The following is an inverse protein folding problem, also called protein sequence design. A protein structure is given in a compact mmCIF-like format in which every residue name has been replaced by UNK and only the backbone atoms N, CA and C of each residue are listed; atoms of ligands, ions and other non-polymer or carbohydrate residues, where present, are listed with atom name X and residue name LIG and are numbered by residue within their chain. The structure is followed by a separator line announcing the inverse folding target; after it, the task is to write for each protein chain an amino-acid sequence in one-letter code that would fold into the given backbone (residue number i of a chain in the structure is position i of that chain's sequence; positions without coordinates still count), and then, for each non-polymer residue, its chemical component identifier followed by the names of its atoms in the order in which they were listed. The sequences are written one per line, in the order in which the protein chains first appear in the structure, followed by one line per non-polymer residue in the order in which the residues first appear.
data_IF_417519920547
#
_entry.id   IF_417519920547
#
_cell.length_a   1.000
_cell.length_b   1.000
_cell.length_c   1.000
_cell.angle_alpha   90.00
_cell.angle_beta   90.00
_cell.angle_gamma   90.00
#
_symmetry.space_group_name_H-M   'P 1'
#
loop_
_entity.id
_entity.type
_entity.pdbx_description
1 polymer ?
#
# COMPACT_ATOMS: atom_id res chain seq x y z
N UNK A 1 6.10 2.48 -8.10
CA UNK A 1 4.64 1.59 -7.24
C UNK A 1 4.71 0.19 -7.81
N UNK A 2 5.52 -0.57 -8.66
CA UNK A 2 6.23 -1.87 -8.88
C UNK A 2 6.58 -2.37 -7.90
N UNK A 3 7.45 -1.84 -6.54
CA UNK A 3 7.38 -2.56 -5.82
C UNK A 3 6.42 -2.43 -4.27
N UNK A 4 5.90 -1.55 -3.96
CA UNK A 4 4.59 -2.18 -3.10
C UNK A 4 3.21 -3.14 -4.40
N UNK A 5 3.72 -3.26 -5.43
CA UNK A 5 2.93 -4.58 -5.93
C UNK A 5 3.44 -5.91 -5.55
N UNK A 6 4.63 -5.83 -5.79
CA UNK A 6 5.60 -6.63 -5.15
C UNK A 6 5.36 -7.47 -4.24
N UNK A 7 5.09 -6.41 -2.91
CA UNK A 7 4.68 -6.58 -1.85
C UNK A 7 3.47 -7.26 -1.23
N UNK A 8 2.35 -6.75 -2.15
CA UNK A 8 0.79 -7.36 -2.31
C UNK A 8 0.92 -8.30 -2.63
N UNK A 9 1.46 -8.73 -4.07
CA UNK A 9 1.35 -10.31 -4.35
C UNK A 9 2.10 -11.15 -3.84
N UNK A 10 2.94 -10.93 -2.98
CA UNK A 10 3.78 -12.19 -1.82
C UNK A 10 2.82 -13.30 -1.96
N UNK A 11 3.41 -14.57 -2.74
CA UNK A 11 2.87 -15.74 -1.83
C UNK A 11 2.52 -16.38 -0.98
N UNK A 12 3.42 -16.03 -0.41
CA UNK A 12 3.77 -16.48 1.26
C UNK A 12 4.40 -15.61 2.05
N UNK A 13 3.97 -15.78 3.62
CA UNK A 13 4.66 -14.89 4.19
C UNK A 13 5.74 -14.99 4.46
N UNK A 14 6.92 -15.65 4.59
CA UNK A 14 8.53 -15.83 4.31
C UNK A 14 8.52 -14.75 3.04
N UNK A 15 8.40 -14.94 1.74
CA UNK A 15 8.97 -14.18 0.47
C UNK A 15 8.12 -12.37 0.85
N UNK A 16 6.56 -12.41 1.89
CA UNK A 16 6.53 -10.79 1.97
C UNK A 16 7.65 -10.59 2.99
N UNK A 17 7.86 -10.88 3.76
CA UNK A 17 9.15 -10.96 5.05
C UNK A 17 10.58 -10.43 4.03
N UNK A 18 10.62 -11.20 3.33
CA UNK A 18 12.26 -11.04 2.83
C UNK A 18 11.68 -9.58 1.53
N UNK A 19 10.92 -9.36 0.72
CA UNK A 19 10.70 -8.54 0.21
C UNK A 19 10.77 -6.66 0.96
N UNK A 20 9.67 -7.17 1.99
CA UNK A 20 10.10 -6.08 2.58
C UNK A 20 10.94 -5.27 3.47
N UNK A 21 11.82 -6.25 4.10
CA UNK A 21 12.94 -6.01 4.37
C UNK A 21 13.98 -5.02 3.92
N UNK A 22 13.67 -5.85 2.59
CA UNK A 22 15.27 -5.50 1.16
C UNK A 22 14.47 -4.00 1.04
N UNK A 23 13.26 -3.38 0.77
CA UNK A 23 12.57 -2.47 0.04
C UNK A 23 12.36 -1.32 1.81
N UNK A 24 12.35 -1.76 2.92
CA UNK A 24 12.15 -0.59 3.92
C UNK A 24 13.63 -0.13 4.09
N UNK A 25 14.46 -1.31 3.99
CA UNK A 25 16.31 -0.65 4.50
C UNK A 25 16.85 -0.01 2.99
N UNK A 26 16.34 -0.02 1.69
CA UNK A 26 16.02 0.92 0.78
C UNK A 26 15.72 2.20 0.87
N UNK A 27 14.71 2.32 1.10
CA UNK A 27 13.81 3.46 1.63
C UNK A 27 14.48 4.28 2.66
N UNK A 28 15.14 3.63 3.83
CA UNK A 28 15.78 4.50 4.63
C UNK A 28 17.01 5.22 4.23
N UNK A 29 17.52 4.39 3.49
CA UNK A 29 18.91 4.91 2.81
C UNK A 29 18.80 5.95 1.82
N UNK A 30 17.02 6.59 1.75
CA UNK A 30 17.16 7.36 0.56
C UNK A 30 16.14 8.54 1.51
N UNK A 31 17.13 9.73 2.09
CA UNK A 31 16.52 11.16 2.48
C UNK A 31 15.05 11.19 2.58
N UNK A 32 14.86 11.61 0.84
CA UNK A 32 13.05 11.99 0.88
C UNK A 32 12.34 10.41 1.58
N UNK A 33 12.81 9.50 1.31
CA UNK A 33 12.03 8.53 1.74
C UNK A 33 11.98 7.63 2.96
N UNK A 34 12.80 8.21 3.78
CA UNK A 34 13.23 8.05 5.36
C UNK A 34 11.52 8.35 5.99
N UNK A 35 10.97 9.39 5.67
CA UNK A 35 9.62 9.73 6.89
C UNK A 35 8.27 8.45 6.02
N UNK A 36 8.67 8.00 4.76
CA UNK A 36 7.51 7.11 4.23
C UNK A 36 7.60 6.01 4.82
N UNK A 37 8.89 5.47 5.08
CA UNK A 37 9.24 3.93 5.18
C UNK A 37 9.05 3.79 6.93
N UNK A 38 9.16 4.91 7.74
CA UNK A 38 8.27 4.89 9.08
C UNK A 38 6.65 4.89 8.75
N UNK A 39 6.39 5.76 8.06
CA UNK A 39 4.92 5.50 8.17
C UNK A 39 4.46 4.32 7.60
N UNK A 40 4.62 3.72 7.11
CA UNK A 40 4.82 2.61 6.17
C UNK A 40 4.55 1.39 6.70
N UNK A 41 5.74 1.34 7.82
CA UNK A 41 6.14 0.20 8.50
C UNK A 41 4.59 0.53 9.55
N UNK A 42 4.57 1.85 10.75
CA UNK A 42 3.41 2.42 11.34
C UNK A 42 2.07 1.38 11.10
N UNK A 43 1.75 2.00 10.06
CA UNK A 43 0.59 1.63 8.92
C UNK A 43 0.11 0.60 8.38
N UNK A 44 1.09 0.05 7.85
CA UNK A 44 0.91 -1.17 6.70
C UNK A 44 1.38 -2.27 7.00
N UNK A 45 2.40 -2.70 8.30
CA UNK A 45 2.79 -3.46 8.82
C UNK A 45 2.43 -3.87 10.57
N UNK A 46 2.20 -2.46 10.71
CA UNK A 46 1.87 -2.68 12.56
C UNK A 46 0.77 -2.45 12.79
N UNK A 47 0.22 -1.90 12.17
CA UNK A 47 -1.08 -1.15 11.94
C UNK A 47 -1.93 -1.77 11.51
N UNK A 48 -3.77 -1.20 11.86
CA UNK A 48 -4.75 -1.74 11.32
C UNK A 48 -4.86 -1.86 9.93
N UNK A 49 -4.09 -1.92 9.06
CA UNK A 49 -4.17 -2.05 7.68
C UNK A 49 -2.99 -3.19 7.05
N UNK A 50 -2.77 -3.87 7.89
CA UNK A 50 -1.79 -4.98 8.39
C UNK A 50 -2.05 -6.05 7.19
N UNK A 51 -3.03 -6.46 7.05
CA UNK A 51 -3.98 -7.69 6.02
C UNK A 51 -4.11 -7.45 4.57
N UNK A 52 -3.41 -6.61 4.30
CA UNK A 52 -3.58 -5.85 2.91
C UNK A 52 -2.88 -6.84 1.95
N UNK A 53 -2.29 -7.72 2.33
CA UNK A 53 -1.24 -8.64 1.42
C UNK A 53 -2.24 -9.66 1.10
N UNK A 54 -2.36 -10.21 -0.29
CA UNK A 54 -2.87 -11.12 -1.20
C UNK A 54 -2.87 -12.64 -0.97
N UNK A 55 -1.92 -12.94 -0.03
CA UNK A 55 -1.55 -14.25 0.92
C UNK A 55 -2.53 -14.32 2.06
N UNK A 56 -2.92 -13.00 2.67
CA UNK A 56 -3.89 -13.45 4.15
C UNK A 56 -5.02 -13.38 3.84
N UNK A 57 -5.88 -13.08 3.10
CA UNK A 57 -7.39 -12.62 2.52
C UNK A 57 -7.73 -13.83 2.14
N UNK A 58 -9.27 -14.80 2.88
CA UNK A 58 -9.16 -15.57 2.29
C UNK A 58 -9.71 -15.46 0.63
N UNK A 59 -10.27 -16.56 -0.39
CA UNK A 59 -10.62 -16.56 -1.35
C UNK A 59 -11.77 -15.65 -1.72
N UNK A 60 -12.27 -14.37 -2.27
CA UNK A 60 -12.94 -14.01 -3.27
C UNK A 60 -13.27 -12.28 -2.36
N UNK A 61 -11.87 -11.78 -1.82
CA UNK A 61 -12.19 -10.16 -2.09
C UNK A 61 -11.15 -9.75 -3.03
N UNK A 62 -11.92 -8.64 -3.10
CA UNK A 62 -11.30 -7.92 -4.16
C UNK A 62 -10.28 -7.37 -3.86
N UNK A 63 -9.20 -7.55 -4.93
CA UNK A 63 -7.23 -6.82 -4.34
C UNK A 63 -7.13 -5.46 -4.87
N UNK A 64 -8.29 -5.28 -5.47
CA UNK A 64 -8.07 -3.89 -6.39
C UNK A 64 -8.87 -2.55 -5.59
N UNK A 65 -8.37 -1.75 -5.03
CA UNK A 65 -9.00 -0.17 -4.48
C UNK A 65 -9.69 0.25 -5.58
N UNK A 66 -10.38 -0.13 -7.15
CA UNK A 66 -10.52 0.20 -7.96
C UNK A 66 -11.86 0.76 -8.00
N UNK A 67 -12.90 0.57 -6.46
CA UNK A 67 -13.75 1.16 -6.09
C UNK A 67 -13.51 2.45 -5.22
N UNK A 68 -12.54 2.42 -4.59
CA UNK A 68 -12.11 3.69 -3.64
C UNK A 68 -11.62 4.81 -4.50
N UNK A 69 -10.64 4.55 -5.49
CA UNK A 69 -10.30 5.29 -6.29
C UNK A 69 -11.08 6.19 -7.27
N UNK A 70 -12.28 5.14 -7.75
CA UNK A 70 -13.55 5.68 -8.75
C UNK A 70 -14.35 6.81 -7.93
N UNK A 71 -14.57 5.96 -6.58
CA UNK A 71 -15.08 7.16 -6.09
C UNK A 71 -14.62 8.69 -5.40
N UNK A 72 -13.24 8.67 -4.89
CA UNK A 72 -12.08 9.60 -4.35
C UNK A 72 -12.14 10.66 -5.74
N UNK A 73 -11.68 10.14 -6.80
CA UNK A 73 -11.58 10.46 -8.04
C UNK A 73 -13.14 11.50 -8.37
N UNK A 74 -14.25 11.02 -8.37
CA UNK A 74 -15.88 12.10 -8.36
C UNK A 74 -15.81 13.04 -7.70
N UNK A 75 -15.25 12.49 -6.05
CA UNK A 75 -15.24 13.63 -5.04
C UNK A 75 -14.19 14.66 -5.85
N UNK A 76 -12.90 14.27 -6.01
CA UNK A 76 -12.04 15.36 -6.78
C UNK A 76 -12.79 16.38 -7.92
N UNK A 77 -13.56 15.70 -8.80
CA UNK A 77 -13.82 16.21 -10.22
C UNK A 77 -15.01 17.52 -9.38
N UNK A 78 -15.87 17.06 -8.47
CA UNK A 78 -17.01 17.59 -7.94
C UNK A 78 -16.62 18.64 -7.35
N UNK A 79 -15.27 19.03 -6.63
CA UNK A 79 -14.54 19.68 -5.64
C UNK A 79 -14.08 20.85 -6.75
N UNK A 80 -13.36 20.56 -7.17
CA UNK A 80 -12.91 21.13 -8.98
C UNK A 80 -13.78 22.23 -9.39
N UNK A 81 -15.27 21.75 -9.62
CA UNK A 81 -16.14 22.13 -10.45
C UNK A 81 -17.45 23.62 -9.64
N UNK A 82 -17.10 22.99 -8.05
CA UNK A 82 -18.25 23.75 -7.47
C UNK A 82 -16.92 24.57 -6.86
N UNK A 83 -15.52 25.12 -6.92
CA UNK A 83 -14.97 25.84 -6.06
C UNK A 83 -14.32 27.01 -7.78
N UNK A 84 -15.13 26.41 -8.87
CA UNK A 84 -14.74 28.59 -9.87
C UNK A 84 -15.88 28.82 -10.03
#
# INVERSE_FOLDING_TARGET
MQEIQNMHFSKNRCEFKTIIQKKISRWEGVADLKLFSVYFENTWLKGSFKNWQVYLPHPGFATTNNSIESFNGRISQLSKLLLK
#
